data_IF_270787211305
#
_entry.id   IF_270787211305
#
_cell.length_a   1.000
_cell.length_b   1.000
_cell.length_c   1.000
_cell.angle_alpha   90.00
_cell.angle_beta   90.00
_cell.angle_gamma   90.00
#
_symmetry.space_group_name_H-M   'P 1'
#
loop_
_entity.id
_entity.type
_entity.pdbx_description
1 polymer ?
#
# COMPACT_ATOMS: atom_id res chain seq x y z
N UNK A 1 6.77 6.00 -10.95
CA UNK A 1 7.79 5.51 -10.06
C UNK A 1 9.22 6.61 -10.67
N UNK A 2 9.32 7.50 -11.52
CA UNK A 2 10.18 8.49 -11.80
C UNK A 2 10.09 9.57 -11.12
N UNK A 3 8.49 9.82 -11.70
CA UNK A 3 8.28 11.71 -10.92
C UNK A 3 7.95 11.70 -9.38
N UNK A 4 8.12 10.75 -8.79
CA UNK A 4 8.18 11.51 -7.15
C UNK A 4 9.52 10.90 -7.06
N UNK A 5 10.31 10.69 -7.31
CA UNK A 5 11.62 10.33 -7.12
C UNK A 5 12.69 12.09 -7.74
N UNK A 6 11.64 12.66 -8.88
CA UNK A 6 12.04 14.01 -9.16
C UNK A 6 11.77 15.11 -8.68
N UNK A 7 11.02 14.96 -7.94
CA UNK A 7 9.65 15.86 -6.89
C UNK A 7 10.71 15.38 -5.61
N UNK A 8 11.04 14.78 -4.75
CA UNK A 8 12.22 14.23 -3.72
C UNK A 8 13.55 14.60 -4.27
N UNK A 9 13.98 14.65 -5.44
CA UNK A 9 15.39 15.17 -5.54
C UNK A 9 15.24 17.22 -5.67
N UNK A 10 14.06 17.45 -5.74
CA UNK A 10 14.32 19.36 -5.82
C UNK A 10 13.65 20.02 -4.55
N UNK A 11 12.93 18.77 -3.64
CA UNK A 11 12.44 19.08 -2.33
C UNK A 11 14.47 19.21 -1.81
N UNK A 12 15.01 18.24 -1.63
CA UNK A 12 16.45 18.32 -1.01
C UNK A 12 17.34 18.84 -1.77
N UNK A 13 17.33 20.06 -2.92
CA UNK A 13 17.39 21.22 -3.45
C UNK A 13 17.42 22.28 -2.24
N UNK A 14 16.32 22.43 -2.23
CA UNK A 14 15.73 23.15 -1.44
C UNK A 14 16.65 23.74 0.07
N UNK A 15 15.94 21.90 0.66
CA UNK A 15 16.59 21.93 2.09
C UNK A 15 18.29 22.30 2.06
N UNK A 16 18.98 22.20 0.93
CA UNK A 16 20.02 22.79 1.15
C UNK A 16 20.34 24.10 1.02
N UNK A 17 19.31 24.93 0.78
CA UNK A 17 19.50 26.27 1.17
C UNK A 17 18.56 26.84 1.88
N UNK A 18 18.24 25.70 3.09
CA UNK A 18 17.73 25.98 4.37
C UNK A 18 16.42 26.03 4.59
N UNK A 19 15.97 25.42 3.44
CA UNK A 19 14.22 24.82 3.79
C UNK A 19 13.77 23.92 5.01
N UNK A 20 13.11 24.28 5.54
CA UNK A 20 12.83 23.20 6.92
C UNK A 20 12.05 22.12 6.45
N UNK A 21 12.18 21.19 6.45
CA UNK A 21 11.32 20.23 6.06
C UNK A 21 11.47 18.81 6.32
N UNK A 22 10.62 18.26 6.43
CA UNK A 22 10.39 16.26 6.63
C UNK A 22 9.78 15.79 5.71
N UNK A 23 10.24 14.75 5.08
CA UNK A 23 9.78 14.28 3.72
C UNK A 23 9.26 12.57 4.82
N UNK A 24 7.82 12.93 4.15
CA UNK A 24 7.14 11.06 4.69
C UNK A 24 6.74 10.41 3.62
N UNK A 25 7.53 8.85 3.23
CA UNK A 25 7.42 8.47 2.52
C UNK A 25 6.57 7.02 2.97
N UNK A 26 5.22 6.82 3.05
CA UNK A 26 4.41 5.72 3.60
C UNK A 26 4.72 4.19 2.13
N UNK A 27 4.55 3.67 2.93
CA UNK A 27 4.25 2.20 1.69
C UNK A 27 2.61 2.43 1.56
N UNK A 28 2.22 1.04 1.29
CA UNK A 28 1.06 1.39 0.24
C UNK A 28 -0.16 1.66 1.71
N UNK A 29 -1.12 3.30 1.36
CA UNK A 29 -1.82 3.70 2.56
C UNK A 29 -2.94 3.03 2.73
N UNK A 30 -3.71 2.00 4.02
CA UNK A 30 -4.73 1.56 3.79
C UNK A 30 -5.44 2.31 4.60
N UNK A 31 -6.84 2.78 4.10
CA UNK A 31 -7.66 3.79 5.13
C UNK A 31 -9.17 3.95 3.91
N UNK A 32 -10.10 4.33 4.40
CA UNK A 32 -11.36 4.75 4.08
C UNK A 32 -11.11 5.49 3.09
N UNK A 33 -11.76 5.88 2.25
CA UNK A 33 -11.48 6.95 1.11
C UNK A 33 -12.85 6.64 0.17
N UNK A 34 -12.89 7.36 -1.13
CA UNK A 34 -13.33 7.39 -2.65
C UNK A 34 -12.62 6.44 -2.80
N UNK A 35 -14.34 5.40 -3.24
CA UNK A 35 -14.66 4.47 -4.22
C UNK A 35 -13.53 4.88 -5.30
N UNK A 36 -12.91 3.73 -6.07
CA UNK A 36 -12.42 3.30 -7.19
C UNK A 36 -10.51 3.68 -6.89
N UNK A 37 -9.96 4.17 -5.58
CA UNK A 37 -9.16 4.37 -5.48
C UNK A 37 -8.25 2.99 -5.29
N UNK A 38 -6.73 2.70 -5.57
CA UNK A 38 -5.86 1.77 -5.57
C UNK A 38 -5.99 0.87 -4.32
N UNK A 39 -5.58 1.45 -3.22
CA UNK A 39 -6.30 0.47 -1.70
C UNK A 39 -8.01 0.56 -1.24
N UNK A 40 -8.55 0.96 -2.27
CA UNK A 40 -10.04 0.99 -1.68
C UNK A 40 -10.51 -0.04 -2.58
N UNK A 41 -9.79 -0.42 -3.85
CA UNK A 41 -9.65 -1.50 -4.39
C UNK A 41 -9.49 -3.04 -4.40
N UNK A 42 -8.14 -2.43 -3.55
CA UNK A 42 -8.04 -3.91 -2.92
C UNK A 42 -8.80 -4.56 -1.81
N UNK A 43 -9.01 -3.63 -0.81
CA UNK A 43 -10.13 -3.98 0.24
C UNK A 43 -11.61 -4.72 -0.75
N UNK A 44 -12.12 -3.53 -1.43
CA UNK A 44 -13.10 -3.77 -2.24
C UNK A 44 -13.23 -5.50 -3.17
N UNK A 45 -12.06 -5.51 -3.75
CA UNK A 45 -11.76 -6.99 -4.08
C UNK A 45 -11.95 -8.37 -3.45
N UNK A 46 -10.96 -8.05 -2.04
CA UNK A 46 -11.10 -8.71 -1.45
C UNK A 46 -12.17 -9.31 -0.45
N UNK A 47 -13.45 -7.93 -0.33
CA UNK A 47 -14.63 -8.57 0.40
C UNK A 47 -15.36 -8.98 -0.68
N UNK A 48 -15.43 -9.16 -1.69
CA UNK A 48 -15.95 -10.17 -3.05
C UNK A 48 -16.17 -11.65 -2.60
N UNK A 49 -14.48 -11.74 -1.81
CA UNK A 49 -14.36 -13.11 -1.78
C UNK A 49 -13.63 -13.80 -2.63
N UNK A 50 -12.41 -13.15 -3.33
CA UNK A 50 -11.73 -13.26 -4.27
C UNK A 50 -11.07 -14.81 -4.12
N UNK A 51 -11.02 -16.03 -5.24
CA UNK A 51 -10.24 -16.73 -4.64
C UNK A 51 -9.10 -17.28 -5.06
N UNK A 52 -8.74 -16.26 -5.85
CA UNK A 52 -7.04 -16.64 -6.27
C UNK A 52 -6.11 -15.34 -5.87
N UNK A 53 -4.44 -15.71 -5.25
CA UNK A 53 -3.92 -15.17 -4.42
C UNK A 53 -2.58 -15.01 -5.27
N UNK A 54 -1.66 -14.20 -5.12
CA UNK A 54 -0.50 -14.22 -6.03
C UNK A 54 0.65 -14.03 -4.35
N UNK A 55 1.90 -14.43 -4.61
CA UNK A 55 3.19 -13.97 -3.54
C UNK A 55 3.63 -12.93 -3.17
N UNK A 56 3.40 -11.92 -4.14
CA UNK A 56 3.93 -10.54 -4.02
C UNK A 56 4.08 -10.42 -2.59
N UNK A 57 4.86 -9.48 -2.06
CA UNK A 57 5.06 -8.77 -0.50
C UNK A 57 5.15 -7.36 -1.02
N UNK A 58 4.17 -6.60 0.00
CA UNK A 58 4.74 -5.16 0.03
C UNK A 58 4.08 -4.77 1.55
N UNK A 59 4.77 -2.82 1.50
CA UNK A 59 4.57 -2.41 3.28
C UNK A 59 3.03 -2.18 2.94
N UNK A 60 2.43 -2.46 3.80
CA UNK A 60 1.03 -1.51 4.33
C UNK A 60 1.06 -0.94 6.31
N UNK A 61 0.42 0.44 5.36
CA UNK A 61 0.16 1.77 7.14
C UNK A 61 -0.96 1.77 6.78
N UNK A 62 -1.64 1.99 7.61
CA UNK A 62 -2.91 2.21 8.33
C UNK A 62 -2.86 4.25 7.84
N UNK A 63 -3.87 4.59 7.39
CA UNK A 63 -3.69 5.85 6.83
C UNK A 63 -3.49 6.72 8.59
N UNK A 64 -4.67 6.38 9.82
CA UNK A 64 -4.66 7.05 10.73
C UNK A 64 -2.93 7.22 11.74
N UNK A 65 -2.33 5.86 11.23
CA UNK A 65 -0.72 6.18 11.93
C UNK A 65 -0.35 7.49 11.13
N UNK A 66 0.13 6.97 9.67
CA UNK A 66 0.38 8.08 8.40
C UNK A 66 0.24 9.63 9.23
N UNK A 67 -1.24 9.60 9.15
CA UNK A 67 -1.49 11.13 9.93
C UNK A 67 -0.97 11.20 11.22
N UNK A 68 -1.22 10.43 11.76
CA UNK A 68 -0.78 10.91 13.24
C UNK A 68 0.92 11.16 13.50
N UNK A 69 1.90 10.40 12.77
CA UNK A 69 2.93 10.24 12.57
C UNK A 69 3.35 11.96 11.61
N UNK A 70 2.68 12.11 10.88
CA UNK A 70 2.98 13.31 10.10
C UNK A 70 2.85 14.41 11.08
N UNK A 71 2.32 14.47 11.80
CA UNK A 71 1.56 15.56 12.68
C UNK A 71 2.72 15.70 14.29
N UNK A 72 2.84 14.43 14.40
CA UNK A 72 3.85 14.17 15.38
C UNK A 72 5.69 14.97 14.98
N UNK A 73 5.69 14.43 13.58
CA UNK A 73 7.01 14.79 12.64
C UNK A 73 7.22 16.51 12.33
N UNK A 74 5.68 16.98 12.38
CA UNK A 74 5.62 18.54 11.85
C UNK A 74 6.12 19.22 13.21
N UNK A 75 5.16 18.76 14.52
CA UNK A 75 5.46 19.74 15.70
C UNK A 75 6.99 19.21 16.20
N UNK A 76 7.43 18.66 16.05
CA UNK A 76 9.12 18.44 16.50
C UNK A 76 9.92 19.33 15.72
N UNK A 77 10.29 20.55 16.36
CA UNK A 77 11.15 21.08 15.89
C UNK A 77 12.96 20.65 15.84
N UNK A 78 13.10 19.59 16.35
CA UNK A 78 14.25 19.19 16.51
C UNK A 78 14.69 18.20 15.10
N UNK A 79 13.58 17.95 14.28
CA UNK A 79 13.48 17.07 13.35
C UNK A 79 13.33 17.84 11.95
N UNK A 80 14.30 18.15 11.69
CA UNK A 80 14.71 19.03 10.22
C UNK A 80 15.52 18.14 8.42
N UNK A 81 14.93 18.16 7.98
CA UNK A 81 16.00 17.50 6.55
C UNK A 81 15.90 16.44 6.85
N UNK A 82 14.72 15.67 7.32
CA UNK A 82 14.77 14.01 7.59
C UNK A 82 14.06 13.67 6.74
N UNK A 83 14.47 12.33 5.85
CA UNK A 83 13.14 11.25 5.62
C UNK A 83 12.56 10.26 6.52
N UNK A 84 11.55 9.57 5.97
CA UNK A 84 11.07 8.56 7.03
C UNK A 84 10.25 7.53 6.29
N UNK A 85 10.61 6.70 6.20
CA UNK A 85 9.27 5.38 5.89
C UNK A 85 8.88 4.92 6.54
N UNK A 86 7.27 5.02 6.65
CA UNK A 86 6.16 4.54 6.89
C UNK A 86 5.67 3.31 6.40
N UNK A 87 5.73 2.53 7.62
CA UNK A 87 5.08 1.04 7.08
C UNK A 87 4.81 0.19 8.63
N UNK A 88 3.60 -0.05 8.45
CA UNK A 88 2.80 -0.97 9.88
C UNK A 88 3.52 -2.57 9.89
N UNK A 89 3.19 -2.94 8.45
CA UNK A 89 3.76 -4.01 8.18
C UNK A 89 3.87 -4.56 6.75
N UNK A 90 5.21 -5.52 6.71
CA UNK A 90 5.10 -6.10 4.87
C UNK A 90 4.33 -7.37 4.97
N UNK A 91 2.73 -7.38 4.34
CA UNK A 91 1.94 -8.59 4.14
C UNK A 91 2.49 -9.04 2.80
N UNK A 92 2.54 -10.41 3.01
CA UNK A 92 1.86 -10.99 1.35
C UNK A 92 0.25 -10.46 0.75
N UNK A 93 0.35 -10.95 -0.80
CA UNK A 93 -1.30 -10.55 -0.80
C UNK A 93 -2.07 -11.25 -0.12
N UNK A 94 -1.99 -12.59 -0.23
CA UNK A 94 -2.33 -13.69 0.57
C UNK A 94 -2.77 -13.22 1.79
N UNK A 95 -1.52 -12.97 2.47
CA UNK A 95 -1.87 -12.52 4.09
C UNK A 95 -3.07 -11.48 3.93
N UNK A 96 -3.02 -10.44 3.42
CA UNK A 96 -3.94 -9.39 3.29
C UNK A 96 -4.71 -9.89 2.92
N UNK A 97 -5.29 -10.99 1.35
CA UNK A 97 -6.83 -10.84 1.27
C UNK A 97 -7.40 -11.82 2.59
N UNK A 98 -6.53 -12.89 2.88
CA UNK A 98 -6.83 -13.48 4.21
C UNK A 98 -7.78 -12.60 4.99
N UNK A 99 -6.69 -11.99 5.91
CA UNK A 99 -7.33 -11.25 7.05
C UNK A 99 -8.70 -10.24 6.27
N UNK A 100 -8.66 -9.57 5.11
CA UNK A 100 -9.71 -8.53 4.97
C UNK A 100 -11.03 -9.85 4.82
N UNK A 101 -10.76 -10.93 4.07
CA UNK A 101 -11.69 -11.79 3.75
C UNK A 101 -12.29 -12.50 5.07
N UNK A 102 -11.49 -12.86 5.52
CA UNK A 102 -12.18 -12.89 7.71
C UNK A 102 -12.81 -11.62 8.17
N UNK A 103 -12.58 -10.45 8.00
CA UNK A 103 -13.37 -9.51 9.04
C UNK A 103 -14.74 -9.09 8.34
N UNK A 104 -14.91 -9.32 6.82
CA UNK A 104 -16.17 -9.58 6.21
C UNK A 104 -16.70 -10.41 6.14
N UNK A 105 -16.30 -11.62 6.76
CA UNK A 105 -17.07 -13.04 6.88
C UNK A 105 -17.23 -13.51 5.48
N UNK A 106 -16.02 -13.43 4.55
CA UNK A 106 -16.02 -14.44 3.27
C UNK A 106 -14.58 -15.56 3.36
N UNK A 107 -15.07 -15.93 2.48
CA UNK A 107 -13.73 -17.56 2.50
C UNK A 107 -12.29 -16.41 1.65
N UNK A 108 -11.14 -17.28 2.54
CA UNK A 108 -10.10 -16.57 1.93
C UNK A 108 -9.57 -17.02 0.58
N UNK A 109 -8.95 -16.27 0.22
CA UNK A 109 -8.17 -17.02 -1.08
C UNK A 109 -7.17 -17.95 -1.22
N UNK A 110 -7.58 -19.25 -1.92
CA UNK A 110 -7.14 -20.72 -1.97
C UNK A 110 -6.26 -20.57 -2.89
N UNK A 111 -6.18 -20.59 -4.04
CA UNK A 111 -5.49 -21.16 -5.15
C UNK A 111 -4.57 -20.20 -5.79
N UNK A 112 -3.28 -20.23 -5.96
CA UNK A 112 -2.19 -19.43 -5.20
C UNK A 112 -1.71 -19.42 -7.50
N UNK A 113 -1.91 -18.17 -7.96
CA UNK A 113 -1.49 -17.73 -9.12
C UNK A 113 -0.34 -17.41 -9.39
N UNK A 114 0.45 -18.40 -9.99
CA UNK A 114 1.75 -18.58 -10.65
C UNK A 114 2.06 -17.47 -11.58
N UNK A 115 3.81 -16.82 -11.71
CA UNK A 115 3.77 -16.12 -12.57
C UNK A 115 3.26 -16.22 -14.20
N UNK A 116 3.33 -17.33 -14.60
CA UNK A 116 3.08 -17.70 -16.07
C UNK A 116 1.37 -17.47 -15.59
N UNK A 117 0.58 -17.97 -14.80
CA UNK A 117 -1.16 -17.70 -15.01
C UNK A 117 -1.31 -16.14 -15.01
N UNK A 118 -0.78 -15.17 -14.12
CA UNK A 118 -0.61 -14.10 -13.91
C UNK A 118 -0.30 -12.79 -15.50
N UNK A 119 0.52 -13.52 -16.15
CA UNK A 119 1.09 -13.49 -17.54
C UNK A 119 0.21 -13.53 -18.40
N UNK A 120 -0.53 -14.62 -18.33
CA UNK A 120 -2.11 -15.02 -19.49
C UNK A 120 -3.08 -14.44 -18.66
N UNK A 121 -3.35 -14.31 -17.88
CA UNK A 121 -4.88 -13.36 -17.33
C UNK A 121 -4.87 -12.13 -17.66
N UNK A 122 -3.55 -11.48 -17.95
CA UNK A 122 -3.54 -9.88 -18.12
C UNK A 122 -3.45 -9.90 -19.69
N UNK A 123 -3.04 -10.75 -20.60
CA UNK A 123 -3.11 -10.54 -22.36
C UNK A 123 -4.81 -11.06 -22.58
N UNK A 124 -5.25 -11.82 -21.50
CA UNK A 124 -6.89 -12.58 -22.47
C UNK A 124 -8.09 -11.48 -21.44
N UNK A 125 -7.32 -10.56 -20.51
CA UNK A 125 -8.41 -9.88 -20.00
C UNK A 125 -8.05 -8.12 -21.02
N UNK A 126 -6.74 -7.57 -21.56
CA UNK A 126 -6.36 -6.98 -22.98
C UNK A 126 -6.87 -6.73 -23.79
N UNK A 127 -6.99 -8.32 -24.70
CA UNK A 127 -7.95 -8.72 -25.71
C UNK A 127 -9.00 -8.69 -25.43
N UNK A 128 -10.11 -8.66 -24.33
CA UNK A 128 -10.90 -8.69 -23.98
C UNK A 128 -11.24 -7.58 -24.07
N UNK A 129 -10.59 -6.30 -23.54
CA UNK A 129 -10.65 -4.79 -22.94
C UNK A 129 -11.01 -4.24 -25.17
N UNK A 130 -10.26 -4.89 -25.92
CA UNK A 130 -10.31 -3.95 -27.01
C UNK A 130 -11.90 -4.17 -27.99
N UNK A 131 -12.25 -5.48 -27.56
CA UNK A 131 -13.65 -5.57 -27.79
C UNK A 131 -14.92 -4.91 -26.90
N UNK A 132 -14.84 -4.63 -25.09
CA UNK A 132 -15.43 -4.01 -24.96
C UNK A 132 -15.38 -2.43 -24.46
N UNK A 133 -14.20 -2.30 -25.04
CA UNK A 133 -14.19 -0.74 -24.70
C UNK A 133 -13.50 -0.59 -23.77
N UNK A 134 -13.28 -1.41 -22.64
CA UNK A 134 -13.40 -0.85 -20.83
C UNK A 134 -11.53 -1.03 -20.37
N UNK A 135 -11.54 -0.16 -20.03
CA UNK A 135 -10.53 -0.50 -19.13
C UNK A 135 -9.66 -1.90 -18.29
N UNK A 136 -8.78 -2.53 -18.88
CA UNK A 136 -9.12 -3.73 -17.87
C UNK A 136 -8.43 -3.61 -16.65
N UNK A 137 -9.18 -4.39 -15.96
CA UNK A 137 -8.78 -4.22 -14.56
C UNK A 137 -7.50 -4.69 -13.69
N UNK A 138 -6.95 -5.71 -14.51
CA UNK A 138 -5.08 -6.00 -14.51
C UNK A 138 -4.76 -5.49 -15.63
N UNK A 139 -3.42 -4.94 -15.50
CA UNK A 139 -3.15 -4.98 -16.31
C UNK A 139 -1.24 -5.51 -16.39
N UNK A 140 -0.48 -5.27 -17.25
CA UNK A 140 1.01 -6.18 -16.96
C UNK A 140 1.83 -5.62 -15.85
N UNK A 141 1.66 -4.34 -15.88
CA UNK A 141 1.93 -3.60 -14.35
C UNK A 141 1.86 -4.41 -13.19
N UNK A 142 0.47 -4.31 -12.72
CA UNK A 142 -0.11 -5.08 -11.73
C UNK A 142 0.09 -6.71 -12.12
N UNK A 143 0.10 -7.82 -13.02
CA UNK A 143 0.66 -8.51 -13.13
C UNK A 143 2.19 -8.37 -12.26
N UNK A 144 3.22 -7.93 -12.89
CA UNK A 144 4.07 -7.74 -12.46
C UNK A 144 4.26 -7.10 -11.23
N UNK A 145 3.60 -6.19 -10.57
CA UNK A 145 4.07 -5.50 -9.07
C UNK A 145 3.33 -6.95 -8.14
N UNK A 146 1.89 -7.90 -8.80
CA UNK A 146 1.65 -8.65 -7.71
C UNK A 146 2.64 -9.79 -7.74
N UNK A 147 3.51 -9.57 -7.73
CA UNK A 147 4.69 -11.11 -7.75
C UNK A 147 5.94 -10.46 -7.08
N UNK A 148 5.99 -9.04 -6.88
CA UNK A 148 7.31 -8.46 -6.56
C UNK A 148 7.16 -8.83 -5.08
N UNK A 149 8.21 -8.60 -4.46
CA UNK A 149 8.46 -8.88 -3.07
C UNK A 149 9.36 -7.94 -2.63
N UNK A 150 8.67 -6.34 -1.99
CA UNK A 150 9.27 -5.39 -1.59
C UNK A 150 8.89 -5.96 -0.02
N UNK A 151 9.88 -4.71 0.92
CA UNK A 151 9.96 -4.76 2.24
C UNK A 151 10.46 -3.50 2.81
N UNK A 152 9.58 -2.90 3.40
CA UNK A 152 10.22 -1.94 4.41
C UNK A 152 10.37 -1.89 5.48
N UNK A 153 10.74 -0.74 6.27
CA UNK A 153 11.33 -0.58 7.59
C UNK A 153 11.22 0.44 7.80
N UNK A 154 10.31 0.86 8.97
CA UNK A 154 10.18 1.78 10.24
C UNK A 154 10.93 2.09 11.46
N UNK A 155 11.62 1.37 11.31
CA UNK A 155 13.12 1.53 12.35
C UNK A 155 13.42 2.64 12.43
N UNK A 156 13.50 3.56 12.00
CA UNK A 156 13.97 5.37 12.20
C UNK A 156 12.91 6.25 12.54
N UNK A 157 11.63 6.15 11.81
CA UNK A 157 10.62 6.44 12.71
C UNK A 157 10.09 6.18 14.13
N UNK A 158 10.16 4.63 14.53
CA UNK A 158 9.88 4.09 15.81
C UNK A 158 11.35 4.98 16.75
N UNK A 159 12.52 4.79 16.18
CA UNK A 159 13.15 5.25 17.40
C UNK A 159 13.54 6.72 17.84
N UNK A 160 12.69 7.32 17.21
CA UNK A 160 11.80 8.65 17.64
C UNK A 160 10.92 8.91 18.66
N UNK A 161 10.16 7.88 18.28
CA UNK A 161 8.69 7.61 19.07
C UNK A 161 8.76 6.12 19.28
N UNK A 162 9.15 5.81 20.69
CA UNK A 162 9.15 4.51 20.87
C UNK A 162 7.83 4.06 21.50
N UNK A 163 6.85 4.94 22.09
CA UNK A 163 5.64 4.98 22.62
C UNK A 163 4.67 4.74 21.37
N UNK A 164 5.05 4.85 20.00
CA UNK A 164 3.82 4.73 18.81
C UNK A 164 4.31 3.57 18.55
N UNK A 165 3.09 3.01 18.00
CA UNK A 165 2.65 1.42 18.10
C UNK A 165 1.92 1.55 16.64
N UNK A 166 2.06 0.85 15.11
CA UNK A 166 1.51 0.76 14.12
C UNK A 166 -0.18 -0.20 14.66
N UNK A 167 -1.27 0.75 13.80
CA UNK A 167 -2.32 -0.66 14.08
C UNK A 167 -1.88 -1.45 13.15
N UNK A 168 -2.20 -2.78 13.60
CA UNK A 168 -2.64 -3.78 12.92
C UNK A 168 -3.17 -3.80 11.45
N UNK A 169 -2.94 -4.93 10.66
CA UNK A 169 -3.77 -5.31 9.55
C UNK A 169 -5.03 -5.59 9.99
N UNK A 170 -5.32 -6.49 10.92
CA UNK A 170 -6.96 -6.83 11.42
C UNK A 170 -7.60 -5.68 11.72
N UNK A 171 -6.83 -4.54 12.53
CA UNK A 171 -7.65 -3.20 13.05
C UNK A 171 -7.38 -2.41 11.92
N UNK A 172 -7.11 -2.46 10.75
CA UNK A 172 -7.21 -1.49 9.67
C UNK A 172 -8.06 -2.32 8.71
N UNK A 173 -8.53 -3.23 8.68
CA UNK A 173 -9.48 -4.30 8.23
C UNK A 173 -10.98 -4.21 9.12
N UNK A 174 -10.97 -3.95 10.03
CA UNK A 174 -12.29 -3.68 10.83
C UNK A 174 -12.80 -2.42 10.46
N UNK A 175 -11.54 -1.11 10.88
CA UNK A 175 -11.79 0.26 10.64
C UNK A 175 -12.56 0.09 8.78
N UNK A 176 -12.22 -0.31 8.11
CA UNK A 176 -12.39 -0.28 6.74
C UNK A 176 -13.83 -0.79 6.56
N UNK A 177 -14.41 -2.17 7.35
CA UNK A 177 -15.64 -2.66 7.39
C UNK A 177 -16.92 -1.88 7.95
N UNK A 178 -16.33 -0.72 8.86
CA UNK A 178 -17.26 -0.19 9.93
C UNK A 178 -17.42 1.17 8.96
N UNK A 179 -17.19 1.30 7.77
CA UNK A 179 -16.91 3.03 7.10
C UNK A 179 -17.81 2.52 6.03
#
# INVERSE_FOLDING_TARGET
>A
SGSKGEAEKIVWKYVRQGLDVVIVNPAIILGAGLRGRSSVKLFEQASKGMPFYTEGVNGYVDVRDVCELMIRLAKDSAIRGERFVLCGGNYSYRELFTVIARVVGKRPPRIRMAPWMTGLAWRLLAFVALFTGKKPAFTKETARSSQHKSRYSSAKVLSLFPDFHFHTLEETARFFKDL
#
